data_IF_597479679504
#
_entry.id   IF_597479679504
#
_cell.length_a   1.000
_cell.length_b   1.000
_cell.length_c   1.000
_cell.angle_alpha   90.00
_cell.angle_beta   90.00
_cell.angle_gamma   90.00
#
_symmetry.space_group_name_H-M   'P 1'
#
loop_
_entity.id
_entity.type
_entity.pdbx_description
1 polymer ?
#
# COMPACT_ATOMS: atom_id res chain seq x y z
N UNK A 1 -27.75 -62.97 42.84
CA UNK A 1 -27.57 -62.01 41.49
C UNK A 1 -26.62 -61.00 41.93
N UNK A 2 -25.14 -61.49 41.30
CA UNK A 2 -23.81 -61.43 41.23
C UNK A 2 -23.79 -60.49 40.15
N UNK A 3 -23.57 -58.76 40.55
CA UNK A 3 -22.83 -57.96 39.22
C UNK A 3 -21.42 -58.25 39.58
N UNK A 4 -20.75 -58.75 37.96
CA UNK A 4 -19.53 -58.71 37.76
C UNK A 4 -19.08 -57.14 37.12
N UNK A 5 -18.19 -56.39 37.83
CA UNK A 5 -17.46 -56.04 37.21
C UNK A 5 -16.31 -55.92 36.50
N UNK A 6 -16.61 -55.35 35.20
CA UNK A 6 -15.64 -55.61 34.02
C UNK A 6 -14.53 -54.55 34.23
N UNK A 7 -13.23 -55.89 34.20
CA UNK A 7 -11.94 -54.54 34.86
C UNK A 7 -11.12 -54.01 33.41
N UNK A 8 -11.63 -52.97 32.96
CA UNK A 8 -10.82 -52.52 32.07
C UNK A 8 -9.77 -52.11 32.16
N UNK A 9 -8.70 -52.71 31.87
CA UNK A 9 -7.14 -52.58 31.18
C UNK A 9 -6.77 -51.85 30.96
N UNK A 10 -6.62 -50.51 31.44
CA UNK A 10 -6.37 -49.28 30.76
C UNK A 10 -4.58 -49.48 30.50
N UNK A 11 -4.35 -49.89 29.12
CA UNK A 11 -3.00 -49.82 28.49
C UNK A 11 -2.34 -48.56 28.32
N UNK A 12 -1.23 -48.47 29.73
CA UNK A 12 -0.65 -47.53 29.95
C UNK A 12 0.15 -47.11 28.80
N UNK A 13 -0.06 -46.26 28.05
CA UNK A 13 0.73 -45.96 27.14
C UNK A 13 2.13 -45.27 27.40
N UNK A 14 3.45 -46.14 27.66
CA UNK A 14 4.53 -45.38 28.07
C UNK A 14 5.01 -44.13 27.57
N UNK A 15 5.04 -43.19 27.92
CA UNK A 15 5.14 -41.36 27.78
C UNK A 15 7.09 -41.67 27.74
N UNK A 16 7.64 -41.91 26.27
CA UNK A 16 8.57 -41.76 25.77
C UNK A 16 9.16 -40.28 26.22
N UNK A 17 9.66 -40.04 27.24
CA UNK A 17 10.08 -38.73 27.01
C UNK A 17 10.91 -37.83 25.65
N UNK A 18 10.82 -37.04 26.13
CA UNK A 18 11.18 -36.02 24.55
C UNK A 18 13.27 -36.43 24.69
N UNK A 19 13.76 -36.82 23.91
CA UNK A 19 15.39 -36.86 24.03
C UNK A 19 16.32 -35.82 23.50
N UNK A 20 16.72 -35.17 24.24
CA UNK A 20 17.54 -33.96 24.25
C UNK A 20 18.00 -33.97 22.75
N UNK A 21 17.69 -34.41 21.53
CA UNK A 21 18.32 -35.01 20.24
C UNK A 21 17.34 -34.04 19.76
N UNK A 22 15.38 -34.35 20.17
CA UNK A 22 14.49 -34.45 19.24
C UNK A 22 14.23 -32.69 19.80
N UNK A 23 14.44 -32.27 21.11
CA UNK A 23 14.54 -30.57 21.28
C UNK A 23 15.16 -29.61 20.41
N UNK A 24 16.83 -30.18 20.06
CA UNK A 24 17.64 -29.83 19.47
C UNK A 24 17.25 -29.89 17.79
N UNK A 25 16.86 -30.82 17.52
CA UNK A 25 16.17 -30.91 15.79
C UNK A 25 15.16 -30.30 15.55
N UNK A 26 14.06 -29.52 16.80
CA UNK A 26 13.19 -28.83 16.65
C UNK A 26 13.42 -27.69 17.05
N UNK A 27 14.75 -26.59 17.37
CA UNK A 27 14.99 -25.95 17.64
C UNK A 27 15.66 -25.35 16.18
N UNK A 28 16.26 -26.15 15.51
CA UNK A 28 16.78 -26.17 14.45
C UNK A 28 16.01 -25.93 13.48
N UNK A 29 14.75 -26.68 13.02
CA UNK A 29 14.15 -26.51 12.46
C UNK A 29 13.20 -25.46 12.33
N UNK A 30 12.97 -24.89 13.21
CA UNK A 30 12.67 -23.47 13.73
C UNK A 30 12.98 -22.59 13.26
N UNK A 31 14.60 -22.62 13.72
CA UNK A 31 15.24 -21.56 13.69
C UNK A 31 15.16 -21.19 11.97
N UNK A 32 15.66 -22.22 11.14
CA UNK A 32 15.67 -22.30 9.70
C UNK A 32 14.77 -21.77 9.75
N UNK A 33 13.37 -22.17 9.67
CA UNK A 33 11.92 -21.68 9.44
C UNK A 33 11.80 -20.06 9.40
N UNK A 34 12.34 -19.19 10.73
CA UNK A 34 11.90 -17.82 10.92
C UNK A 34 12.95 -16.85 10.01
N UNK A 35 14.50 -17.42 10.02
CA UNK A 35 15.22 -17.02 8.36
C UNK A 35 14.10 -16.68 7.45
N UNK A 36 13.67 -17.65 7.25
CA UNK A 36 12.62 -17.77 5.92
C UNK A 36 11.70 -17.44 5.75
N UNK A 37 11.19 -16.78 6.91
CA UNK A 37 9.91 -16.02 6.99
C UNK A 37 10.24 -14.81 7.35
N UNK A 38 11.23 -14.35 7.77
CA UNK A 38 12.07 -13.21 7.61
C UNK A 38 12.42 -12.73 6.54
N UNK A 39 12.71 -13.39 5.49
CA UNK A 39 13.27 -13.07 4.13
C UNK A 39 12.02 -12.59 2.99
N UNK A 40 10.76 -13.84 3.91
CA UNK A 40 10.03 -13.58 2.88
C UNK A 40 9.19 -12.00 3.44
N UNK A 41 9.43 -11.56 4.70
CA UNK A 41 8.77 -10.43 4.94
C UNK A 41 9.27 -9.32 4.59
N UNK A 42 10.78 -8.97 4.55
CA UNK A 42 11.49 -8.22 3.66
C UNK A 42 11.13 -7.93 2.55
N UNK A 43 11.01 -9.24 1.99
CA UNK A 43 10.72 -9.33 0.07
C UNK A 43 9.07 -8.44 0.20
N UNK A 44 8.18 -9.17 1.45
CA UNK A 44 6.90 -8.34 0.97
C UNK A 44 6.77 -6.75 1.46
N UNK A 45 7.44 -6.24 2.40
CA UNK A 45 7.96 -5.16 2.41
C UNK A 45 8.43 -3.84 1.36
N UNK A 46 8.87 -4.53 0.83
CA UNK A 46 9.42 -4.04 -0.90
C UNK A 46 8.67 -3.96 -1.77
N UNK A 47 7.44 -4.76 -1.71
CA UNK A 47 6.61 -5.02 -2.44
C UNK A 47 5.61 -4.02 -2.33
N UNK A 48 4.91 -3.77 -1.18
CA UNK A 48 4.44 -3.00 -0.37
C UNK A 48 4.97 -1.47 -0.66
N UNK A 49 6.03 -1.06 -0.93
CA UNK A 49 6.37 0.27 -1.16
C UNK A 49 6.23 0.67 -2.26
N UNK A 50 6.49 0.05 -3.18
CA UNK A 50 6.28 -0.23 -4.88
C UNK A 50 4.90 0.16 -5.12
N UNK A 51 4.21 -1.07 -4.44
CA UNK A 51 2.59 -0.57 -4.50
C UNK A 51 1.97 0.36 -4.49
N UNK A 52 2.77 1.01 -2.95
CA UNK A 52 2.09 2.66 -1.95
C UNK A 52 2.35 3.50 -3.08
N UNK A 53 3.64 3.64 -3.65
CA UNK A 53 4.29 4.68 -4.65
C UNK A 53 3.22 4.98 -5.65
N UNK A 54 3.18 3.93 -6.39
CA UNK A 54 1.95 3.40 -7.24
C UNK A 54 0.60 3.93 -7.04
N UNK A 55 0.14 3.94 -5.76
CA UNK A 55 -0.91 4.27 -5.68
C UNK A 55 -1.02 5.65 -5.14
N UNK A 56 -0.08 6.29 -4.62
CA UNK A 56 -0.11 7.69 -4.93
C UNK A 56 0.17 8.46 -6.10
N UNK A 57 0.93 7.65 -6.97
CA UNK A 57 0.91 8.47 -8.29
C UNK A 57 0.07 8.24 -9.44
N UNK A 58 -1.03 7.47 -9.05
CA UNK A 58 -2.71 6.93 -9.76
C UNK A 58 -3.20 8.00 -8.91
N UNK A 59 -3.55 7.88 -7.66
CA UNK A 59 -4.36 9.21 -6.80
C UNK A 59 -3.98 10.73 -6.82
N UNK A 60 -2.82 11.12 -6.99
CA UNK A 60 -2.37 12.25 -7.73
C UNK A 60 -2.68 13.02 -9.40
N UNK A 61 -2.37 11.51 -10.24
CA UNK A 61 -2.88 11.58 -11.70
C UNK A 61 -4.50 11.34 -11.95
N UNK A 62 -5.29 10.85 -11.29
CA UNK A 62 -6.63 10.93 -10.86
C UNK A 62 -7.24 12.08 -10.68
N UNK A 63 -6.84 12.83 -9.54
CA UNK A 63 -7.26 13.90 -9.22
C UNK A 63 -6.85 15.49 -10.06
N UNK A 64 -5.95 15.05 -10.76
CA UNK A 64 -5.81 16.16 -11.71
C UNK A 64 -6.69 16.31 -13.14
N UNK A 65 -7.02 15.10 -13.17
CA UNK A 65 -8.07 14.34 -14.52
C UNK A 65 -9.96 14.76 -13.98
N UNK A 66 -9.86 14.60 -12.52
CA UNK A 66 -11.40 14.93 -12.43
C UNK A 66 -11.19 16.23 -12.51
N UNK A 67 -10.29 17.61 -11.66
CA UNK A 67 -10.30 18.55 -11.89
C UNK A 67 -10.01 19.02 -13.58
N UNK A 68 -9.73 18.26 -14.63
CA UNK A 68 -9.86 19.19 -15.54
C UNK A 68 -11.38 18.53 -15.94
N UNK A 69 -11.81 17.34 -16.21
CA UNK A 69 -13.06 17.22 -16.18
C UNK A 69 -14.36 17.98 -15.49
N UNK A 70 -14.05 18.29 -14.74
CA UNK A 70 -15.03 19.99 -14.19
C UNK A 70 -15.16 20.71 -14.79
N UNK A 71 -13.41 21.61 -15.22
CA UNK A 71 -13.33 22.59 -15.90
C UNK A 71 -12.73 22.21 -17.14
N UNK A 72 -14.18 21.61 -18.01
CA UNK A 72 -14.03 21.28 -19.53
C UNK A 72 -13.98 22.48 -20.53
N UNK A 73 -14.19 23.84 -20.05
CA UNK A 73 -13.77 25.22 -20.88
C UNK A 73 -12.44 25.46 -20.53
N UNK A 74 -11.59 25.34 -19.35
CA UNK A 74 -10.52 25.43 -19.97
C UNK A 74 -9.90 24.40 -20.48
N UNK A 75 -10.14 23.17 -20.50
CA UNK A 75 -9.61 21.76 -21.18
C UNK A 75 -9.47 21.99 -22.63
N UNK A 76 -10.63 22.76 -23.38
CA UNK A 76 -10.82 22.93 -24.44
C UNK A 76 -10.19 24.22 -25.22
N UNK A 77 -10.14 25.23 -24.34
CA UNK A 77 -9.03 27.01 -24.32
C UNK A 77 -7.75 26.36 -24.63
N UNK A 78 -6.99 25.28 -23.72
CA UNK A 78 -5.50 24.89 -23.56
C UNK A 78 -5.24 25.29 -22.37
N UNK A 79 -5.88 25.44 -21.18
CA UNK A 79 -5.66 26.02 -20.23
C UNK A 79 -4.72 25.01 -19.22
N UNK A 80 -4.98 23.42 -19.32
CA UNK A 80 -4.02 22.40 -18.69
C UNK A 80 -2.81 21.77 -19.87
N UNK A 81 -2.57 22.66 -20.76
CA UNK A 81 -1.50 22.46 -21.39
C UNK A 81 -0.21 23.10 -21.13
N UNK A 82 1.20 22.19 -20.82
CA UNK A 82 2.41 23.09 -20.46
C UNK A 82 2.33 24.05 -21.11
N UNK A 83 2.81 25.55 -20.91
CA UNK A 83 2.93 26.62 -21.62
C UNK A 83 4.14 26.14 -23.01
N UNK A 84 5.48 25.65 -22.28
CA UNK A 84 6.48 24.75 -23.31
C UNK A 84 6.45 23.41 -22.75
N UNK A 85 6.54 22.31 -23.79
CA UNK A 85 7.25 20.92 -23.50
C UNK A 85 8.45 20.90 -23.01
N UNK A 86 8.08 20.34 -21.50
CA UNK A 86 9.83 20.17 -20.80
C UNK A 86 10.10 21.24 -20.13
N UNK A 87 10.28 22.16 -21.36
CA UNK A 87 10.77 23.47 -20.55
C UNK A 87 10.00 24.21 -19.79
N UNK A 88 10.75 24.70 -18.51
CA UNK A 88 10.77 25.01 -17.20
C UNK A 88 9.78 26.48 -17.79
N UNK A 89 8.90 26.40 -18.23
CA UNK A 89 7.53 27.25 -18.17
C UNK A 89 7.72 27.84 -16.91
N UNK A 90 8.14 29.05 -16.55
CA UNK A 90 7.71 29.33 -15.21
C UNK A 90 6.14 29.16 -14.77
N UNK A 91 5.31 28.14 -14.11
CA UNK A 91 4.13 28.12 -14.03
C UNK A 91 3.89 29.71 -13.63
N UNK A 92 2.72 29.61 -14.17
CA UNK A 92 1.83 31.05 -13.41
C UNK A 92 2.12 31.36 -12.20
N UNK A 93 2.94 32.16 -11.77
CA UNK A 93 2.95 32.00 -9.75
C UNK A 93 1.75 32.23 -9.26
N UNK A 94 0.95 31.48 -8.31
CA UNK A 94 0.17 31.12 -7.89
C UNK A 94 -1.05 32.11 -7.94
N UNK A 95 -1.56 32.28 -9.06
CA UNK A 95 -3.06 32.59 -9.76
C UNK A 95 -3.72 32.60 -8.51
N UNK A 96 -4.03 33.07 -7.11
CA UNK A 96 -4.82 32.74 -6.06
C UNK A 96 -5.91 33.00 -6.40
N UNK A 97 -6.95 31.63 -6.78
CA UNK A 97 -8.60 32.01 -6.57
C UNK A 97 -8.72 33.17 -5.45
N UNK A 98 -8.88 33.93 -5.99
CA UNK A 98 -9.66 34.96 -4.49
C UNK A 98 -10.89 35.11 -5.07
N UNK A 99 -12.13 35.34 -3.69
CA UNK A 99 -13.17 36.07 -3.82
C UNK A 99 -13.56 36.87 -4.63
N UNK A 100 -12.17 38.18 -4.87
CA UNK A 100 -12.51 39.21 -6.09
C UNK A 100 -11.19 39.28 -7.09
N UNK A 101 -11.39 39.24 -7.88
CA UNK A 101 -12.77 38.57 -8.87
C UNK A 101 -12.70 37.34 -9.00
N UNK A 102 -13.96 36.55 -9.19
CA UNK A 102 -14.39 35.39 -9.38
C UNK A 102 -13.79 34.45 -9.84
N UNK A 103 -12.73 33.44 -9.55
CA UNK A 103 -12.17 32.32 -10.46
C UNK A 103 -12.94 31.99 -11.49
N UNK A 104 -11.91 32.87 -12.99
CA UNK A 104 -12.65 31.93 -14.13
C UNK A 104 -11.74 30.82 -14.36
N UNK A 105 -12.42 30.12 -15.39
CA UNK A 105 -11.83 28.75 -15.91
C UNK A 105 -10.61 28.53 -15.93
N UNK A 106 -10.34 29.71 -16.21
CA UNK A 106 -8.50 29.38 -16.93
C UNK A 106 -7.62 29.71 -15.63
N UNK A 107 -7.68 30.56 -14.81
CA UNK A 107 -7.39 30.84 -13.62
C UNK A 107 -7.17 29.72 -12.81
N UNK A 108 -8.50 28.71 -12.81
CA UNK A 108 -8.83 27.72 -11.92
C UNK A 108 -7.78 26.65 -12.49
N UNK A 109 -7.74 26.61 -13.61
CA UNK A 109 -6.00 25.79 -14.65
C UNK A 109 -5.39 26.01 -14.38
N UNK A 110 -4.73 27.17 -13.87
CA UNK A 110 -3.31 27.45 -13.74
C UNK A 110 -2.88 27.08 -12.41
N UNK A 111 -4.20 27.25 -11.43
CA UNK A 111 -4.04 27.05 -10.15
C UNK A 111 -3.59 25.24 -9.53
N UNK A 112 -4.63 24.72 -10.61
CA UNK A 112 -4.48 23.30 -10.54
C UNK A 112 -3.16 22.65 -11.46
N UNK A 113 -2.83 23.23 -12.29
CA UNK A 113 -1.03 22.83 -12.45
C UNK A 113 -0.26 23.12 -11.59
N UNK A 114 0.10 24.29 -10.69
CA UNK A 114 1.00 24.90 -9.76
C UNK A 114 0.75 23.66 -8.39
N UNK A 115 -0.63 23.14 -8.29
CA UNK A 115 -0.63 22.11 -7.37
C UNK A 115 -0.29 20.92 -7.12
N UNK A 116 -0.23 20.47 -8.99
CA UNK A 116 0.31 19.21 -9.25
C UNK A 116 1.57 18.95 -9.48
N UNK A 117 2.75 20.35 -9.64
CA UNK A 117 4.29 20.25 -10.06
C UNK A 117 4.83 20.40 -8.55
#
# INVERSE_FOLDING_TARGET
MKITSSNQLHAQHRQHGATLIEVLVTMLVVAIGLVGAAGLQLSSTRYQQTAHMRSQAVEAAQFIVEKMRVNNSAVTAGGYLAANGYAAAALPGPNVCSSTPPCNAMDAAQQDMSEWS
#
